data_IF_649309155126
#
_entry.id   IF_649309155126
#
_cell.length_a   1.000
_cell.length_b   1.000
_cell.length_c   1.000
_cell.angle_alpha   90.00
_cell.angle_beta   90.00
_cell.angle_gamma   90.00
#
_symmetry.space_group_name_H-M   'P 1'
#
loop_
_entity.id
_entity.type
_entity.pdbx_description
1 polymer ?
#
# COMPACT_ATOMS: atom_id res chain seq x y z
N UNK A 1 8.01 45.33 -26.01
CA UNK A 1 8.44 44.44 -24.38
C UNK A 1 7.87 44.57 -23.26
N UNK A 2 7.62 42.78 -23.10
CA UNK A 2 7.04 42.19 -21.85
C UNK A 2 6.80 41.04 -22.62
N UNK A 3 7.49 40.28 -21.96
CA UNK A 3 7.90 38.79 -21.98
C UNK A 3 7.12 38.27 -20.19
N UNK A 4 5.97 37.48 -20.06
CA UNK A 4 5.23 36.90 -19.09
C UNK A 4 5.53 35.09 -19.09
N UNK A 5 6.80 35.01 -18.44
CA UNK A 5 6.85 33.66 -17.51
C UNK A 5 6.19 32.75 -17.87
N UNK A 6 6.18 31.53 -18.16
CA UNK A 6 6.10 30.41 -18.28
C UNK A 6 6.99 30.12 -16.62
N UNK A 7 6.60 29.57 -15.86
CA UNK A 7 7.35 28.70 -14.40
C UNK A 7 6.19 28.56 -13.92
N UNK A 8 5.57 27.41 -13.18
CA UNK A 8 5.85 26.13 -13.10
C UNK A 8 5.15 24.77 -12.47
N UNK A 9 4.53 23.89 -13.10
CA UNK A 9 4.15 23.02 -12.50
C UNK A 9 5.32 22.42 -12.12
N UNK A 10 5.35 22.19 -10.80
CA UNK A 10 6.11 21.20 -9.94
C UNK A 10 5.36 20.31 -10.23
N UNK A 11 6.01 18.92 -11.00
CA UNK A 11 5.32 17.37 -10.55
C UNK A 11 5.86 17.04 -8.93
N UNK A 12 4.32 17.03 -8.07
CA UNK A 12 4.48 16.04 -7.20
C UNK A 12 3.60 15.07 -7.37
N UNK A 13 5.09 13.97 -7.96
CA UNK A 13 4.59 12.58 -8.37
C UNK A 13 4.92 11.85 -6.58
N UNK A 14 3.96 11.91 -6.07
CA UNK A 14 3.58 11.55 -4.57
C UNK A 14 2.65 10.60 -4.54
N UNK A 15 3.01 8.99 -4.37
CA UNK A 15 2.37 7.91 -4.32
C UNK A 15 0.86 7.80 -4.23
N UNK A 16 0.34 7.51 -5.59
CA UNK A 16 -0.62 7.46 -6.59
C UNK A 16 -0.52 5.75 -6.69
N UNK A 17 -0.13 4.99 -6.21
CA UNK A 17 0.30 3.37 -6.86
C UNK A 17 0.19 2.86 -6.15
N UNK A 18 -0.39 2.59 -5.04
CA UNK A 18 -0.78 1.48 -3.64
C UNK A 18 -2.36 0.72 -3.92
N UNK A 19 -2.59 1.49 -4.79
CA UNK A 19 -4.40 1.01 -4.58
C UNK A 19 -5.15 -0.38 -5.73
N UNK A 20 -4.29 -0.35 -6.48
CA UNK A 20 -4.78 -0.85 -7.94
C UNK A 20 -5.22 -2.47 -8.03
N UNK A 21 -4.34 -3.45 -7.07
CA UNK A 21 -4.50 -4.51 -7.07
C UNK A 21 -5.36 -5.51 -5.78
N UNK A 22 -6.85 -4.87 -5.96
CA UNK A 22 -7.74 -5.60 -5.19
C UNK A 22 -8.65 -6.24 -5.95
N UNK A 23 -8.86 -7.06 -7.07
CA UNK A 23 -9.93 -8.15 -7.30
C UNK A 23 -9.33 -9.57 -7.78
N UNK A 24 -9.98 -10.20 -6.37
CA UNK A 24 -10.13 -11.48 -6.32
C UNK A 24 -11.56 -11.73 -6.67
N UNK A 25 -11.78 -11.93 -8.32
CA UNK A 25 -12.86 -12.62 -8.74
C UNK A 25 -12.82 -12.99 -10.05
N UNK A 26 -11.88 -14.05 -10.04
CA UNK A 26 -11.86 -14.64 -11.42
C UNK A 26 -12.85 -15.34 -12.21
N UNK A 27 -13.48 -14.62 -13.14
CA UNK A 27 -14.72 -14.86 -13.82
C UNK A 27 -14.00 -14.25 -15.38
N UNK A 28 -13.05 -14.73 -15.78
CA UNK A 28 -12.52 -14.31 -17.27
C UNK A 28 -13.38 -12.96 -18.05
N UNK A 29 -12.20 -12.28 -17.82
CA UNK A 29 -12.49 -11.21 -18.47
C UNK A 29 -12.57 -11.72 -20.27
N UNK A 30 -14.20 -11.37 -20.44
CA UNK A 30 -14.14 -11.71 -22.18
C UNK A 30 -12.28 -11.33 -23.20
N UNK A 31 -12.31 -11.98 -23.55
CA UNK A 31 -10.98 -11.42 -24.43
C UNK A 31 -11.94 -11.04 -25.58
N UNK A 32 -11.73 -9.45 -25.55
CA UNK A 32 -12.63 -8.58 -26.58
C UNK A 32 -13.63 -8.09 -26.02
N UNK A 33 -13.36 -6.78 -25.93
CA UNK A 33 -14.66 -6.01 -25.37
C UNK A 33 -15.88 -5.80 -26.43
N UNK A 34 -16.67 -5.41 -26.85
CA UNK A 34 -17.77 -5.24 -27.27
C UNK A 34 -17.03 -4.34 -28.52
N UNK A 35 -16.97 -4.03 -29.82
CA UNK A 35 -16.34 -2.94 -30.76
C UNK A 35 -17.41 -1.87 -30.66
N UNK A 36 -17.06 -0.82 -30.39
CA UNK A 36 -18.36 0.04 -30.35
C UNK A 36 -17.59 1.91 -29.72
N UNK A 37 -17.23 1.10 -28.58
CA UNK A 37 -16.71 2.18 -27.55
C UNK A 37 -15.62 2.99 -27.54
N UNK A 38 -14.72 4.25 -28.09
CA UNK A 38 -13.63 4.59 -28.43
C UNK A 38 -13.34 3.98 -26.66
N UNK A 39 -12.07 4.01 -26.47
CA UNK A 39 -11.43 3.77 -25.37
C UNK A 39 -10.82 4.82 -24.92
N UNK A 40 -11.46 5.03 -23.06
CA UNK A 40 -10.99 6.06 -23.01
C UNK A 40 -9.80 6.62 -22.31
N UNK A 41 -9.10 7.85 -22.85
CA UNK A 41 -8.07 7.92 -22.35
C UNK A 41 -7.83 7.60 -20.55
N UNK A 42 -6.49 8.05 -20.22
CA UNK A 42 -6.27 7.76 -18.97
C UNK A 42 -6.96 8.62 -18.01
N UNK A 43 -6.14 9.65 -18.73
CA UNK A 43 -6.75 11.53 -18.28
C UNK A 43 -8.18 11.94 -18.68
N UNK A 44 -8.77 11.06 -19.58
CA UNK A 44 -10.62 11.27 -19.58
C UNK A 44 -11.23 10.25 -18.53
N UNK A 45 -10.46 8.98 -17.74
CA UNK A 45 -11.10 8.34 -16.97
C UNK A 45 -10.87 9.20 -15.63
N UNK A 46 -9.39 9.90 -15.67
CA UNK A 46 -9.26 10.40 -14.24
C UNK A 46 -10.26 11.66 -13.89
N UNK A 47 -10.81 12.76 -15.40
CA UNK A 47 -11.29 13.70 -14.95
C UNK A 47 -13.26 13.53 -14.80
N UNK A 48 -13.18 11.95 -15.48
CA UNK A 48 -14.77 11.43 -14.99
C UNK A 48 -14.90 11.02 -13.98
N UNK A 49 -14.04 9.88 -13.36
CA UNK A 49 -13.81 9.53 -11.55
C UNK A 49 -13.77 11.46 -10.74
N UNK A 50 -12.85 12.36 -11.37
CA UNK A 50 -13.28 13.63 -10.47
C UNK A 50 -14.24 14.48 -10.65
N UNK A 51 -14.79 14.53 -11.88
CA UNK A 51 -16.71 15.33 -11.56
C UNK A 51 -17.65 13.97 -10.67
N UNK A 52 -17.29 13.25 -11.00
CA UNK A 52 -18.46 12.02 -10.37
C UNK A 52 -17.97 12.29 -8.47
N UNK A 53 -16.81 12.03 -8.13
CA UNK A 53 -16.62 12.39 -7.01
C UNK A 53 -16.88 14.07 -6.49
N UNK A 54 -16.77 14.76 -7.67
CA UNK A 54 -17.19 16.61 -7.01
C UNK A 54 -19.43 16.01 -6.75
N UNK A 55 -19.66 15.66 -7.62
CA UNK A 55 -20.79 15.28 -7.07
C UNK A 55 -21.37 15.38 -5.98
N UNK A 56 -20.07 14.12 -4.70
CA UNK A 56 -20.52 13.74 -3.88
C UNK A 56 -20.35 15.14 -2.68
N UNK A 57 -19.84 15.94 -3.05
CA UNK A 57 -19.57 16.86 -2.18
C UNK A 57 -20.33 18.12 -2.36
N UNK A 58 -21.49 17.70 -3.56
CA UNK A 58 -22.69 18.59 -3.66
C UNK A 58 -23.91 18.31 -2.69
N UNK A 59 -23.60 17.30 -1.75
CA UNK A 59 -24.68 16.56 -1.33
C UNK A 59 -24.66 17.64 0.15
N UNK A 60 -25.67 17.84 0.48
CA UNK A 60 -26.79 18.26 2.15
C UNK A 60 -25.21 17.50 3.23
N UNK A 61 -25.06 16.34 3.43
CA UNK A 61 -23.67 15.84 4.38
C UNK A 61 -22.25 16.19 3.32
N UNK A 62 -22.21 15.82 2.08
CA UNK A 62 -20.79 16.15 1.48
C UNK A 62 -20.94 17.60 1.91
N UNK A 63 -21.68 19.22 1.88
CA UNK A 63 -21.49 20.33 2.01
C UNK A 63 -21.16 20.65 3.53
N UNK A 64 -22.03 19.55 5.05
CA UNK A 64 -21.58 20.21 5.87
C UNK A 64 -19.71 19.53 6.09
N UNK A 65 -19.92 18.28 5.39
CA UNK A 65 -18.25 17.67 5.63
C UNK A 65 -16.94 18.74 4.90
N UNK A 66 -17.34 18.87 4.05
CA UNK A 66 -16.91 20.02 3.04
C UNK A 66 -16.38 21.40 3.99
N UNK A 67 -17.28 22.44 4.65
CA UNK A 67 -17.66 23.34 5.47
C UNK A 67 -17.14 22.86 7.00
N UNK A 68 -16.88 21.23 7.39
CA UNK A 68 -16.33 21.26 8.47
C UNK A 68 -17.35 21.58 9.48
N UNK A 69 -18.46 21.51 8.95
CA UNK A 69 -20.05 21.87 9.99
C UNK A 69 -20.25 20.61 10.71
N UNK A 70 -19.47 20.37 11.86
CA UNK A 70 -19.70 18.77 12.70
C UNK A 70 -20.84 18.89 13.20
N UNK A 71 -21.40 19.53 13.46
CA UNK A 71 -22.65 19.37 14.04
C UNK A 71 -23.63 19.18 13.13
N UNK A 72 -23.67 20.00 12.25
CA UNK A 72 -24.31 19.35 11.00
C UNK A 72 -24.19 18.13 10.18
N UNK A 73 -23.00 17.32 10.56
CA UNK A 73 -22.85 15.94 10.23
C UNK A 73 -23.49 15.12 10.67
N UNK A 74 -23.05 15.79 12.29
CA UNK A 74 -23.55 14.55 12.90
C UNK A 74 -25.32 14.32 12.99
N UNK A 75 -26.22 15.92 12.53
CA UNK A 75 -27.49 15.72 12.46
C UNK A 75 -27.72 14.49 11.18
N UNK A 76 -26.85 14.99 10.20
CA UNK A 76 -27.31 14.52 8.34
C UNK A 76 -26.59 12.58 8.56
N UNK A 77 -25.60 12.50 9.31
CA UNK A 77 -24.97 11.31 8.67
C UNK A 77 -26.05 10.30 9.73
N UNK A 78 -26.10 9.10 8.97
CA UNK A 78 -26.59 7.72 9.40
C UNK A 78 -25.43 6.64 8.75
N UNK A 79 -24.22 6.17 10.19
CA UNK A 79 -23.44 5.46 9.45
C UNK A 79 -24.55 4.20 9.02
N UNK A 80 -25.76 3.70 8.82
CA UNK A 80 -26.02 2.01 8.53
C UNK A 80 -26.41 2.16 7.10
N UNK A 81 -26.89 3.58 6.42
CA UNK A 81 -27.58 3.92 5.56
C UNK A 81 -26.33 4.28 4.60
N UNK A 82 -25.92 5.79 4.92
CA UNK A 82 -25.14 6.65 4.16
C UNK A 82 -23.71 6.24 4.47
N UNK A 83 -22.79 5.14 4.92
CA UNK A 83 -21.25 4.79 4.44
C UNK A 83 -21.01 5.05 3.56
N UNK A 84 -21.89 4.19 2.10
CA UNK A 84 -21.46 4.41 0.63
C UNK A 84 -21.48 6.36 0.39
N UNK A 85 -21.89 7.39 0.83
CA UNK A 85 -21.90 8.39 0.72
C UNK A 85 -20.49 9.45 1.45
N UNK A 86 -20.50 8.75 3.02
CA UNK A 86 -19.14 8.89 3.65
C UNK A 86 -17.41 8.64 2.74
N UNK A 87 -18.01 7.44 2.45
CA UNK A 87 -16.40 7.00 1.87
C UNK A 87 -16.41 7.69 0.65
N UNK A 88 -17.53 7.89 -0.30
CA UNK A 88 -17.19 8.76 -1.82
C UNK A 88 -17.04 10.37 -1.08
N UNK A 89 -17.55 10.75 -0.32
CA UNK A 89 -17.13 11.78 0.01
C UNK A 89 -15.94 12.03 1.19
N UNK A 90 -15.16 11.37 1.86
CA UNK A 90 -14.15 11.66 1.77
C UNK A 90 -13.05 11.20 0.91
N UNK A 91 -13.13 10.74 -0.09
CA UNK A 91 -12.72 10.17 -1.84
C UNK A 91 -12.63 11.17 -2.14
N UNK A 92 -13.34 12.52 -2.64
CA UNK A 92 -13.78 13.42 -2.97
C UNK A 92 -12.78 14.16 -2.70
N UNK A 93 -12.95 14.45 -1.06
CA UNK A 93 -11.82 15.36 -0.30
C UNK A 93 -10.30 15.18 -0.73
N UNK A 94 -9.99 14.16 -0.86
CA UNK A 94 -8.19 13.47 -1.66
C UNK A 94 -8.52 14.34 -3.22
N UNK A 95 -9.31 13.90 -4.06
CA UNK A 95 -8.93 13.94 -5.52
C UNK A 95 -9.34 15.32 -5.66
N UNK A 96 -10.13 16.24 -4.99
CA UNK A 96 -10.43 17.34 -5.28
C UNK A 96 -9.54 18.46 -4.49
N UNK A 97 -8.16 17.54 -4.15
CA UNK A 97 -7.13 18.20 -2.92
C UNK A 97 -7.59 19.29 -1.83
N UNK A 98 -8.62 18.76 -1.39
CA UNK A 98 -9.55 19.83 -0.09
C UNK A 98 -8.92 19.24 1.14
N UNK A 99 -8.32 17.55 1.17
CA UNK A 99 -7.85 17.41 2.18
C UNK A 99 -6.89 18.27 3.41
N UNK A 100 -6.05 18.98 2.42
CA UNK A 100 -4.97 19.70 2.69
C UNK A 100 -5.64 20.92 3.56
N UNK A 101 -6.45 21.30 3.51
CA UNK A 101 -7.57 22.66 4.26
C UNK A 101 -7.97 21.79 5.64
N UNK A 102 -7.67 20.87 5.98
CA UNK A 102 -8.56 20.29 7.24
C UNK A 102 -6.95 20.30 8.07
N UNK A 103 -7.75 20.50 9.18
CA UNK A 103 -6.58 20.02 10.65
C UNK A 103 -6.36 18.61 10.71
N UNK A 104 -4.95 18.14 11.51
CA UNK A 104 -4.88 17.15 12.01
C UNK A 104 -6.14 16.98 13.29
N UNK A 105 -7.19 17.36 14.25
CA UNK A 105 -8.10 17.45 14.17
C UNK A 105 -9.26 17.07 13.86
N UNK A 106 -9.57 17.28 12.72
CA UNK A 106 -10.97 17.39 11.52
C UNK A 106 -10.30 16.09 10.49
N UNK A 107 -9.12 15.76 10.20
CA UNK A 107 -8.93 14.43 9.97
C UNK A 107 -9.30 13.35 10.88
N UNK A 108 -8.83 13.60 12.05
CA UNK A 108 -9.10 12.65 13.49
C UNK A 108 -10.92 12.44 13.48
N UNK A 109 -11.54 13.72 13.05
CA UNK A 109 -13.02 13.19 13.15
C UNK A 109 -13.59 12.52 12.27
N UNK A 110 -12.56 12.89 10.90
CA UNK A 110 -13.49 11.72 9.40
C UNK A 110 -13.21 10.61 10.17
N UNK A 111 -11.86 10.18 10.69
CA UNK A 111 -11.41 9.29 10.63
C UNK A 111 -11.93 8.26 11.39
N UNK A 112 -12.48 8.98 12.73
CA UNK A 112 -13.58 8.86 13.58
C UNK A 112 -14.97 8.34 13.00
N UNK A 113 -15.86 8.69 12.28
CA UNK A 113 -16.75 8.68 11.52
C UNK A 113 -16.84 7.68 11.11
N UNK A 114 -15.61 7.17 10.00
CA UNK A 114 -15.52 6.03 8.91
C UNK A 114 -15.90 4.67 10.06
N UNK A 115 -14.66 4.61 11.01
CA UNK A 115 -14.25 3.37 11.84
C UNK A 115 -15.81 3.54 12.66
N UNK A 116 -16.40 4.25 13.41
CA UNK A 116 -17.88 4.20 13.79
C UNK A 116 -18.75 3.52 12.77
N UNK A 117 -18.24 3.82 11.68
CA UNK A 117 -19.74 3.50 10.68
C UNK A 117 -19.01 1.64 10.62
N UNK A 118 -17.98 1.28 10.54
CA UNK A 118 -17.53 -0.34 10.36
C UNK A 118 -17.97 -0.69 12.30
N UNK A 119 -17.82 0.23 13.36
CA UNK A 119 -18.34 -0.21 14.43
C UNK A 119 -20.15 -0.76 13.96
N UNK A 120 -21.04 -0.07 13.60
CA UNK A 120 -22.33 -0.17 13.71
C UNK A 120 -22.70 -0.89 12.03
N UNK A 121 -21.68 -1.77 11.02
CA UNK A 121 -22.02 -2.61 9.83
C UNK A 121 -22.95 -3.43 10.14
N UNK A 122 -23.61 -4.23 9.50
CA UNK A 122 -24.49 -4.71 9.71
C UNK A 122 -23.38 -6.13 9.18
N UNK A 123 -23.12 -7.19 9.23
CA UNK A 123 -22.99 -8.59 8.57
C UNK A 123 -22.93 -8.69 7.31
N UNK A 124 -24.39 -8.27 7.11
CA UNK A 124 -24.47 -8.28 5.75
C UNK A 124 -24.03 -7.47 4.55
N UNK A 125 -23.49 -6.10 4.99
CA UNK A 125 -22.79 -5.09 4.35
C UNK A 125 -21.01 -5.28 4.42
N UNK A 126 -20.92 -6.62 5.31
CA UNK A 126 -19.37 -6.26 5.36
C UNK A 126 -18.79 -6.00 4.14
N UNK A 127 -19.35 -6.54 2.81
CA UNK A 127 -18.46 -6.50 1.68
C UNK A 127 -18.11 -5.24 0.64
N UNK A 128 -19.07 -4.33 1.56
CA UNK A 128 -18.34 -3.21 1.42
C UNK A 128 -17.99 -2.01 2.16
N UNK A 129 -17.25 -2.81 2.92
CA UNK A 129 -16.53 -1.99 4.08
C UNK A 129 -14.96 -1.76 3.19
N UNK A 130 -15.03 -2.51 1.93
CA UNK A 130 -13.05 -2.29 0.94
C UNK A 130 -13.15 -0.88 0.72
N UNK A 131 -14.39 -0.39 0.39
CA UNK A 131 -14.25 1.16 0.04
C UNK A 131 -13.70 1.88 1.17
N UNK A 132 -14.66 2.20 2.56
CA UNK A 132 -14.36 2.48 3.23
C UNK A 132 -12.92 2.46 3.84
N UNK A 133 -12.12 1.03 3.84
CA UNK A 133 -11.10 0.75 4.37
C UNK A 133 -9.93 1.92 3.66
N UNK A 134 -10.33 1.51 2.01
CA UNK A 134 -9.33 2.44 1.31
C UNK A 134 -9.59 3.71 1.61
N UNK A 135 -10.56 4.19 2.01
CA UNK A 135 -10.27 5.97 3.05
C UNK A 135 -9.90 6.02 4.12
N UNK A 136 -10.25 5.02 5.15
CA UNK A 136 -9.25 4.85 5.96
C UNK A 136 -7.92 4.91 5.94
N UNK A 137 -7.16 3.94 5.05
CA UNK A 137 -5.72 3.69 4.84
C UNK A 137 -5.58 5.35 4.47
N UNK A 138 -6.11 6.02 3.61
CA UNK A 138 -6.30 7.12 3.19
C UNK A 138 -5.60 8.32 4.15
N UNK A 139 -6.70 8.20 5.60
CA UNK A 139 -6.93 8.88 6.30
C UNK A 139 -5.22 9.36 6.81
N UNK A 140 -4.90 10.64 7.79
CA UNK A 140 -3.49 10.29 8.62
C UNK A 140 -3.94 9.60 9.68
N UNK A 141 -2.73 8.87 10.54
CA UNK A 141 -3.07 8.57 11.76
C UNK A 141 -3.37 9.20 13.04
N UNK A 142 -4.09 8.62 13.56
CA UNK A 142 -5.08 9.65 14.38
C UNK A 142 -3.81 9.83 15.62
N UNK A 143 -4.55 10.95 16.34
CA UNK A 143 -3.70 11.52 17.51
C UNK A 143 -4.08 10.54 18.89
N UNK A 144 -2.91 10.35 19.97
CA UNK A 144 -2.72 9.28 20.66
C UNK A 144 -4.04 9.88 21.66
N UNK A 145 -4.76 10.72 21.92
CA UNK A 145 -6.01 10.95 22.63
C UNK A 145 -6.93 11.29 21.75
N UNK A 146 -7.04 11.05 20.71
CA UNK A 146 -8.37 11.02 19.66
C UNK A 146 -8.96 10.04 20.09
N UNK A 147 -10.56 10.51 19.53
CA UNK A 147 -11.90 9.23 20.14
C UNK A 147 -11.86 8.19 18.70
N UNK A 148 -11.02 8.11 17.74
CA UNK A 148 -10.32 7.34 16.96
C UNK A 148 -9.27 6.20 16.93
N UNK A 149 -8.44 6.99 18.09
CA UNK A 149 -7.32 6.10 18.84
C UNK A 149 -7.61 5.50 19.20
N UNK A 150 -9.10 5.48 20.46
CA UNK A 150 -9.50 4.88 21.40
C UNK A 150 -10.41 3.73 20.92
N UNK A 151 -10.91 3.91 19.59
CA UNK A 151 -11.97 2.59 19.05
C UNK A 151 -10.58 1.83 18.34
N UNK A 152 -9.76 2.03 17.41
CA UNK A 152 -8.52 1.24 17.43
C UNK A 152 -8.03 0.83 18.19
N UNK A 153 -7.60 1.31 18.89
CA UNK A 153 -7.01 0.35 20.56
C UNK A 153 -7.88 -0.50 21.39
N UNK A 154 -9.05 -0.60 21.34
CA UNK A 154 -10.45 -1.37 21.45
C UNK A 154 -10.54 -2.73 20.42
N UNK A 155 -10.16 -1.98 19.48
CA UNK A 155 -10.13 -3.32 18.12
C UNK A 155 -8.83 -4.23 18.07
N UNK A 156 -7.77 -3.44 18.39
CA UNK A 156 -6.43 -4.13 18.21
C UNK A 156 -6.37 -5.22 19.72
N UNK A 157 -6.93 -4.95 20.78
CA UNK A 157 -7.31 -5.67 21.94
C UNK A 157 -8.60 -6.49 21.99
N UNK A 158 -9.71 -6.37 21.14
CA UNK A 158 -10.82 -7.36 20.52
C UNK A 158 -9.98 -8.69 20.61
N UNK A 159 -10.82 -10.06 20.95
CA UNK A 159 -10.46 -11.43 20.98
C UNK A 159 -10.54 -11.46 18.92
N UNK A 160 -9.81 -12.15 17.90
CA UNK A 160 -9.90 -12.45 17.14
C UNK A 160 -10.99 -12.62 16.14
N UNK A 161 -12.77 -12.42 16.62
CA UNK A 161 -13.92 -12.67 16.00
C UNK A 161 -14.38 -11.45 14.94
N UNK A 162 -12.73 -10.30 14.51
CA UNK A 162 -13.42 -9.45 13.71
C UNK A 162 -11.49 -9.25 13.49
N UNK A 163 -11.61 -10.10 11.97
CA UNK A 163 -10.12 -9.92 11.83
C UNK A 163 -10.01 -8.36 10.93
N UNK A 164 -11.23 -7.97 10.09
CA UNK A 164 -11.14 -6.79 9.30
C UNK A 164 -11.12 -5.65 10.17
N UNK A 165 -11.43 -5.36 11.70
CA UNK A 165 -11.27 -4.46 12.44
C UNK A 165 -9.70 -4.26 13.05
N UNK A 166 -9.45 -5.89 13.25
CA UNK A 166 -8.03 -5.63 13.86
C UNK A 166 -7.20 -5.47 12.54
N UNK A 167 -7.11 -5.69 11.50
CA UNK A 167 -6.35 -5.36 10.39
C UNK A 167 -6.61 -4.14 9.98
N UNK A 168 -7.51 -3.06 10.49
CA UNK A 168 -7.65 -1.63 10.60
C UNK A 168 -6.49 -1.47 11.50
N UNK A 169 -6.79 -1.31 12.53
CA UNK A 169 -6.02 -1.24 14.21
C UNK A 169 -4.91 -1.32 14.01
N UNK A 170 -3.98 -2.44 13.61
CA UNK A 170 -2.92 -2.67 13.32
C UNK A 170 -2.18 -1.62 12.29
N UNK A 171 -2.92 -1.61 11.15
CA UNK A 171 -2.08 -0.72 10.13
C UNK A 171 -2.42 0.53 10.17
N UNK A 172 -3.39 1.09 11.05
CA UNK A 172 -3.42 2.44 11.36
C UNK A 172 -2.82 2.47 12.54
N UNK A 173 -2.08 1.89 13.77
CA UNK A 173 -1.71 2.45 14.74
C UNK A 173 -0.14 1.75 14.70
N UNK A 174 0.28 0.86 13.50
CA UNK A 174 1.68 0.01 13.18
C UNK A 174 2.42 1.25 12.91
N UNK A 175 1.75 2.04 11.78
CA UNK A 175 2.24 2.48 10.53
C UNK A 175 2.08 4.15 10.78
N UNK A 176 2.20 4.64 12.01
CA UNK A 176 2.25 6.20 12.28
C UNK A 176 3.58 6.41 12.21
N UNK A 177 3.61 7.95 11.93
CA UNK A 177 4.53 8.87 11.40
C UNK A 177 5.90 8.82 12.77
N UNK A 178 5.22 9.46 14.07
CA UNK A 178 5.80 9.63 14.92
C UNK A 178 6.09 8.99 16.25
N UNK A 179 4.74 8.48 16.65
CA UNK A 179 4.83 7.24 17.81
C UNK A 179 4.06 5.90 17.26
N UNK A 180 4.21 5.25 16.94
CA UNK A 180 3.78 4.37 16.38
C UNK A 180 3.55 3.45 17.88
N UNK A 181 2.44 2.85 17.96
CA UNK A 181 1.73 2.20 19.34
C UNK A 181 2.11 0.75 19.29
N UNK A 182 3.04 0.44 20.40
CA UNK A 182 3.81 -1.05 20.56
C UNK A 182 3.05 -2.03 20.34
N UNK A 183 1.79 -2.06 20.85
CA UNK A 183 1.02 -3.70 20.73
C UNK A 183 0.86 -3.83 19.10
N UNK A 184 0.48 -2.55 18.36
CA UNK A 184 -0.13 -3.28 17.15
C UNK A 184 1.58 -3.01 16.55
N UNK A 185 2.48 -2.76 16.34
CA UNK A 185 4.24 -2.85 15.75
C UNK A 185 4.23 -4.49 16.12
N UNK A 186 4.22 -4.95 17.89
CA UNK A 186 4.35 -6.10 18.14
C UNK A 186 3.43 -7.60 17.07
N UNK A 187 1.51 -7.16 17.14
CA UNK A 187 1.29 -7.61 16.40
C UNK A 187 1.41 -7.78 14.75
N UNK A 188 1.84 -6.40 13.85
CA UNK A 188 2.08 -6.54 12.65
C UNK A 188 3.20 -7.34 12.81
N UNK A 189 4.62 -7.01 13.34
CA UNK A 189 5.71 -8.21 13.75
C UNK A 189 5.55 -9.70 13.20
N UNK A 190 4.20 -10.01 14.26
CA UNK A 190 3.64 -11.18 14.22
C UNK A 190 3.25 -11.58 12.92
N UNK A 191 2.38 -11.08 12.26
CA UNK A 191 1.79 -10.80 11.31
C UNK A 191 2.88 -11.81 9.91
N UNK A 192 4.42 -11.25 10.55
CA UNK A 192 5.14 -11.17 9.08
C UNK A 192 5.42 -12.72 9.21
N UNK A 193 5.33 -13.53 10.39
CA UNK A 193 5.92 -14.60 10.49
C UNK A 193 4.85 -15.48 10.30
N UNK A 194 3.47 -15.84 10.81
CA UNK A 194 2.32 -16.24 11.25
C UNK A 194 1.65 -16.11 9.89
N UNK A 195 0.81 -17.60 9.60
CA UNK A 195 -0.02 -17.55 8.63
C UNK A 195 -0.17 -16.30 8.14
N UNK A 196 -1.35 -16.60 6.95
CA UNK A 196 -2.51 -15.79 6.65
C UNK A 196 -3.23 -15.21 7.82
N UNK A 197 -3.51 -13.94 8.73
CA UNK A 197 -4.04 -14.06 10.15
C UNK A 197 -4.76 -12.25 9.54
N UNK A 198 -5.90 -12.60 10.32
CA UNK A 198 -6.58 -10.99 10.30
C UNK A 198 -7.59 -10.73 9.01
N UNK A 199 -7.62 -11.75 8.06
CA UNK A 199 -7.66 -11.94 6.52
C UNK A 199 -6.95 -10.82 5.69
N UNK A 200 -5.61 -11.03 6.19
CA UNK A 200 -4.50 -10.26 5.39
C UNK A 200 -3.65 -11.49 5.02
N UNK A 201 -2.93 -11.53 3.30
CA UNK A 201 -1.94 -12.71 3.01
C UNK A 201 -0.86 -12.31 3.69
N UNK A 202 0.29 -13.09 3.76
CA UNK A 202 1.34 -13.41 4.13
C UNK A 202 2.48 -12.39 3.45
N UNK A 203 1.52 -12.23 1.91
CA UNK A 203 2.62 -11.19 1.27
C UNK A 203 2.47 -9.79 1.30
N UNK A 204 0.75 -9.52 1.75
CA UNK A 204 0.45 -8.17 1.72
C UNK A 204 0.81 -7.45 3.63
N UNK A 205 1.00 -8.50 4.24
CA UNK A 205 1.82 -8.05 5.69
C UNK A 205 3.25 -7.16 5.21
N UNK A 206 3.91 -8.07 4.75
CA UNK A 206 5.48 -7.69 3.70
C UNK A 206 5.61 -6.82 3.58
N UNK A 207 4.94 -6.35 2.60
CA UNK A 207 4.42 -5.34 1.60
C UNK A 207 4.33 -3.62 2.55
N UNK A 208 3.29 -4.11 3.69
CA UNK A 208 3.22 -3.02 4.41
C UNK A 208 4.17 -2.24 5.08
N UNK A 209 5.70 -3.21 5.13
CA UNK A 209 6.70 -3.06 5.61
C UNK A 209 6.96 -1.49 5.46
N UNK A 210 6.99 -1.07 4.03
CA UNK A 210 7.18 -0.18 3.34
C UNK A 210 6.65 1.36 3.63
N UNK A 211 5.18 1.11 4.43
CA UNK A 211 4.51 2.04 4.58
C UNK A 211 4.39 2.40 5.91
N UNK A 212 5.23 1.75 6.86
CA UNK A 212 5.55 2.18 8.13
C UNK A 212 6.27 3.36 8.05
N UNK A 213 5.70 4.31 8.61
CA UNK A 213 6.35 6.10 7.93
C UNK A 213 7.68 6.60 9.06
N UNK A 214 7.18 5.90 10.32
CA UNK A 214 8.12 5.68 11.43
C UNK A 214 9.60 5.11 10.83
N UNK A 215 10.22 5.76 9.88
CA UNK A 215 11.69 4.78 9.51
C UNK A 215 12.32 4.56 10.67
N UNK A 216 12.66 4.88 12.09
CA UNK A 216 13.58 4.10 13.16
C UNK A 216 12.71 2.35 13.44
N UNK A 217 11.19 2.46 13.46
CA UNK A 217 10.24 1.48 13.14
C UNK A 217 10.53 0.69 12.43
N UNK A 218 10.54 0.99 10.95
CA UNK A 218 10.80 0.13 9.27
C UNK A 218 11.97 -0.14 9.75
N UNK A 219 13.02 0.21 9.84
CA UNK A 219 14.61 -0.58 9.87
C UNK A 219 14.39 -1.47 11.00
N UNK A 220 14.09 -1.14 11.99
CA UNK A 220 13.77 -1.97 13.28
C UNK A 220 12.90 -3.17 12.63
N UNK A 221 12.10 -3.19 11.88
CA UNK A 221 11.12 -4.53 11.62
C UNK A 221 11.40 -4.98 9.93
N UNK A 222 12.32 -4.27 9.38
CA UNK A 222 12.90 -5.02 8.57
C UNK A 222 14.14 -5.90 8.50
N UNK A 223 15.10 -5.39 10.13
CA UNK A 223 15.62 -5.89 11.16
C UNK A 223 15.09 -7.38 11.54
N UNK A 224 14.13 -7.31 11.76
CA UNK A 224 12.94 -8.09 12.35
C UNK A 224 12.82 -9.38 11.03
N UNK A 225 12.13 -8.58 9.87
CA UNK A 225 12.02 -9.35 9.09
C UNK A 225 13.13 -10.34 8.83
N UNK A 226 14.32 -9.59 8.18
CA UNK A 226 15.70 -10.24 7.70
C UNK A 226 16.04 -11.22 8.70
N UNK A 227 16.22 -11.18 10.29
CA UNK A 227 16.56 -11.96 10.92
C UNK A 227 16.03 -13.47 11.45
N UNK A 228 14.63 -13.13 11.24
CA UNK A 228 13.48 -14.55 10.61
C UNK A 228 13.15 -14.93 9.14
N UNK A 229 13.73 -14.56 8.43
CA UNK A 229 13.57 -14.67 6.92
C UNK A 229 13.48 -16.44 6.56
N UNK A 230 14.11 -16.88 7.28
CA UNK A 230 14.27 -18.61 7.07
C UNK A 230 12.51 -18.88 8.09
N UNK A 231 12.36 -18.22 8.49
CA UNK A 231 10.49 -18.76 9.48
C UNK A 231 9.56 -18.18 8.73
N UNK A 232 10.02 -17.09 8.04
CA UNK A 232 8.94 -16.35 6.47
C UNK A 232 8.16 -17.59 5.74
N UNK A 233 6.89 -18.43 5.61
CA UNK A 233 6.58 -19.64 4.49
C UNK A 233 6.85 -19.13 3.18
N UNK A 234 7.59 -20.11 2.66
CA UNK A 234 8.34 -19.86 1.39
C UNK A 234 7.08 -19.70 0.44
N UNK A 235 6.03 -19.61 0.14
CA UNK A 235 5.58 -18.45 -0.74
C UNK A 235 5.54 -17.28 -0.47
N UNK A 236 5.61 -16.65 0.81
CA UNK A 236 6.27 -15.14 1.12
C UNK A 236 7.68 -14.94 1.08
N UNK A 237 8.35 -15.58 1.29
CA UNK A 237 9.92 -15.25 0.97
C UNK A 237 10.37 -14.80 -0.62
N UNK A 238 9.57 -14.82 -1.04
CA UNK A 238 10.04 -13.93 -2.66
C UNK A 238 9.68 -12.44 -2.29
N UNK A 239 8.39 -12.23 -1.52
CA UNK A 239 7.84 -10.91 -1.66
C UNK A 239 8.93 -10.54 -0.19
N UNK A 240 9.20 -10.89 0.71
CA UNK A 240 10.24 -10.52 1.72
C UNK A 240 11.79 -10.01 1.47
N UNK A 241 12.21 -11.03 0.25
CA UNK A 241 13.06 -10.27 -0.17
C UNK A 241 12.95 -9.13 -1.10
N UNK A 242 12.02 -9.00 -1.84
CA UNK A 242 11.94 -7.92 -2.56
C UNK A 242 11.91 -6.57 -1.43
N UNK A 243 10.93 -6.68 -0.41
CA UNK A 243 11.37 -5.35 0.60
C UNK A 243 12.22 -5.45 1.29
N UNK A 244 12.75 -6.75 2.08
CA UNK A 244 14.19 -6.38 2.40
C UNK A 244 15.43 -5.72 1.65
N UNK A 245 15.23 -5.75 0.71
CA UNK A 245 15.97 -5.20 -0.81
C UNK A 245 16.18 -3.20 -1.03
N UNK A 246 14.76 -3.18 -0.53
CA UNK A 246 15.20 -1.10 -0.65
C UNK A 246 15.13 -0.97 1.19
N UNK A 247 15.77 -2.15 1.70
CA UNK A 247 16.56 -1.63 2.84
C UNK A 247 18.00 -2.44 3.35
N UNK A 248 18.72 -1.89 2.16
CA UNK A 248 20.33 -2.90 2.69
C UNK A 248 21.32 -2.24 3.76
N UNK A 249 20.55 -0.80 4.29
CA UNK A 249 21.24 -0.53 5.76
C UNK A 249 20.70 -1.61 6.79
N UNK A 250 20.47 -2.35 6.49
CA UNK A 250 19.82 -3.23 7.67
C UNK A 250 20.96 -4.49 7.56
N UNK A 251 20.98 -4.88 6.10
CA UNK A 251 22.04 -6.41 6.26
C UNK A 251 22.28 -6.73 4.95
N UNK A 252 22.73 -5.71 3.95
CA UNK A 252 23.43 -5.70 2.65
C UNK A 252 23.72 -7.02 2.44
N UNK A 253 24.97 -7.64 3.19
CA UNK A 253 25.32 -8.91 3.01
C UNK A 253 24.51 -10.37 2.60
N UNK A 254 23.61 -10.38 3.94
CA UNK A 254 22.44 -11.51 3.72
C UNK A 254 21.49 -11.31 2.97
N UNK A 255 21.06 -9.75 2.26
CA UNK A 255 20.30 -9.59 0.86
C UNK A 255 20.84 -9.49 0.07
N UNK A 256 22.00 -9.69 -0.02
CA UNK A 256 22.91 -10.17 -1.36
C UNK A 256 23.12 -11.51 -1.34
N UNK A 257 23.39 -12.29 -0.58
CA UNK A 257 22.95 -13.59 -0.61
C UNK A 257 22.24 -14.19 -1.10
N UNK A 258 21.11 -13.97 -0.31
CA UNK A 258 19.78 -14.31 -0.47
C UNK A 258 18.86 -14.43 -1.97
N UNK A 259 19.87 -13.23 -2.15
CA UNK A 259 19.42 -13.02 -3.90
C UNK A 259 20.56 -13.63 -4.40
N UNK A 260 21.46 -13.90 -4.28
CA UNK A 260 22.08 -14.77 -5.13
C UNK A 260 21.69 -16.24 -5.12
N UNK A 261 21.15 -16.43 -4.46
CA UNK A 261 21.07 -18.13 -3.56
C UNK A 261 19.19 -17.68 -4.78
N UNK A 262 18.53 -17.10 -4.63
CA UNK A 262 17.40 -17.14 -5.24
C UNK A 262 17.38 -16.84 -6.37
N UNK A 263 18.15 -16.13 -7.07
CA UNK A 263 18.83 -16.26 -8.59
C UNK A 263 18.73 -17.36 -9.48
N UNK A 264 19.63 -18.66 -8.79
CA UNK A 264 19.65 -20.02 -8.61
C UNK A 264 18.52 -20.99 -8.46
N UNK A 265 17.54 -20.04 -8.29
CA UNK A 265 16.31 -21.18 -8.04
C UNK A 265 15.04 -21.01 -9.61
N UNK A 266 15.18 -22.60 -9.60
CA UNK A 266 13.99 -23.14 -10.48
C UNK A 266 12.70 -22.85 -10.15
N UNK A 267 12.36 -21.91 -8.94
CA UNK A 267 11.11 -21.33 -9.07
C UNK A 267 10.94 -20.32 -9.67
N UNK A 268 9.91 -19.64 -10.34
CA UNK A 268 9.75 -18.45 -10.94
C UNK A 268 9.88 -17.13 -10.25
N UNK A 269 8.84 -17.35 -9.23
CA UNK A 269 8.66 -16.23 -8.23
C UNK A 269 10.07 -15.69 -7.39
N UNK A 270 10.74 -16.49 -6.65
CA UNK A 270 12.04 -16.62 -6.29
C UNK A 270 12.88 -15.77 -7.30
N UNK A 271 13.13 -16.50 -8.24
CA UNK A 271 14.00 -15.74 -9.61
C UNK A 271 13.69 -14.32 -9.83
N UNK A 272 12.65 -13.92 -9.85
CA UNK A 272 11.68 -12.69 -10.20
C UNK A 272 12.27 -11.84 -8.93
N UNK A 273 11.63 -12.16 -7.89
CA UNK A 273 12.22 -11.76 -6.94
C UNK A 273 13.63 -11.32 -6.45
N UNK A 274 14.65 -12.40 -7.05
CA UNK A 274 16.31 -11.90 -7.53
C UNK A 274 16.03 -10.92 -8.45
N UNK A 275 15.81 -11.12 -9.50
CA UNK A 275 15.91 -9.88 -10.45
C UNK A 275 15.32 -8.37 -9.87
N UNK A 276 14.37 -8.50 -9.08
CA UNK A 276 14.39 -7.23 -8.62
C UNK A 276 15.06 -6.37 -7.60
N UNK A 277 15.45 -7.67 -6.66
CA UNK A 277 16.69 -6.97 -5.75
C UNK A 277 18.02 -6.70 -6.19
N UNK A 278 18.50 -7.63 -7.23
CA UNK A 278 19.57 -6.76 -7.95
C UNK A 278 19.23 -5.61 -8.56
N UNK A 279 18.12 -4.95 -9.08
CA UNK A 279 18.05 -3.71 -9.34
C UNK A 279 18.52 -3.01 -8.05
N UNK A 280 18.29 -3.18 -6.50
CA UNK A 280 18.04 -2.40 -5.72
C UNK A 280 19.78 -2.17 -5.48
N UNK A 281 20.40 -3.35 -5.12
CA UNK A 281 21.50 -4.31 -5.20
C UNK A 281 22.68 -3.31 -6.54
N UNK A 282 22.49 -3.03 -7.61
CA UNK A 282 23.31 -2.32 -8.37
C UNK A 282 23.19 -1.10 -8.20
N UNK A 283 22.15 -0.54 -8.27
CA UNK A 283 22.43 0.89 -7.78
C UNK A 283 22.67 1.81 -6.30
N UNK A 284 22.66 0.60 -5.43
CA UNK A 284 23.79 0.90 -4.44
C UNK A 284 24.91 0.54 -4.49
N UNK A 285 25.51 -0.07 -5.47
CA UNK A 285 26.90 0.36 -5.72
C UNK A 285 27.61 -1.57 -4.91
N UNK A 286 26.59 -2.50 -4.27
CA UNK A 286 27.11 -3.28 -3.87
C UNK A 286 27.52 -4.22 -4.59
N UNK A 287 26.96 -4.78 -5.85
CA UNK A 287 27.52 -5.97 -6.90
C UNK A 287 28.93 -5.66 -7.08
N UNK A 288 30.16 -6.15 -6.90
CA UNK A 288 31.35 -5.92 -7.46
C UNK A 288 31.91 -7.05 -7.91
N UNK A 289 32.66 -6.95 -8.67
CA UNK A 289 33.59 -8.46 -9.60
C UNK A 289 34.14 -8.98 -8.64
N UNK A 290 34.07 -10.30 -8.27
CA UNK A 290 33.39 -11.75 -9.83
C UNK A 290 31.79 -11.33 -9.95
N UNK A 291 31.12 -11.46 -8.63
CA UNK A 291 29.39 -11.51 -8.56
C UNK A 291 28.97 -11.10 -9.84
N UNK A 292 29.26 -10.01 -10.41
CA UNK A 292 28.83 -8.71 -11.26
C UNK A 292 28.83 -10.12 -12.81
N UNK A 293 30.20 -11.10 -12.65
CA UNK A 293 30.10 -11.56 -13.93
C UNK A 293 29.52 -13.01 -13.97
N UNK A 294 29.06 -13.39 -12.75
CA UNK A 294 28.10 -14.64 -12.76
C UNK A 294 26.49 -14.32 -12.70
N UNK A 295 26.28 -13.25 -12.10
CA UNK A 295 24.95 -12.57 -12.29
C UNK A 295 24.93 -12.28 -13.97
N UNK A 296 25.58 -11.48 -14.56
CA UNK A 296 25.38 -11.29 -16.13
C UNK A 296 25.51 -12.61 -16.80
N UNK A 297 25.87 -13.31 -16.49
CA UNK A 297 26.71 -14.94 -17.05
C UNK A 297 24.39 -15.66 -17.06
N UNK A 298 24.07 -15.38 -15.69
CA UNK A 298 22.96 -15.85 -15.65
C UNK A 298 21.40 -15.31 -16.46
N UNK A 299 21.86 -13.83 -16.16
CA UNK A 299 21.29 -12.98 -17.33
C UNK A 299 20.89 -13.29 -18.55
N UNK A 300 21.95 -13.54 -19.19
CA UNK A 300 22.00 -14.15 -20.55
C UNK A 300 21.53 -15.38 -20.75
N UNK A 301 21.45 -16.19 -19.94
CA UNK A 301 21.91 -17.53 -20.37
C UNK A 301 20.39 -17.98 -19.16
N UNK A 302 19.30 -17.35 -19.18
CA UNK A 302 17.82 -17.97 -18.33
C UNK A 302 17.33 -19.04 -18.97
N UNK A 303 17.13 -20.04 -18.29
CA UNK A 303 16.42 -21.00 -19.17
C UNK A 303 15.02 -21.02 -18.97
N UNK A 304 14.20 -21.48 -20.44
CA UNK A 304 12.98 -21.32 -20.75
C UNK A 304 12.34 -21.35 -19.87
N UNK A 305 12.16 -22.38 -18.50
CA UNK A 305 10.98 -22.64 -17.58
C UNK A 305 10.87 -21.19 -16.69
N UNK A 306 12.04 -20.12 -16.76
CA UNK A 306 12.08 -18.68 -15.64
C UNK A 306 11.71 -17.95 -16.61
N UNK A 307 11.72 -17.64 -18.27
CA UNK A 307 11.32 -17.17 -19.08
C UNK A 307 10.11 -16.16 -19.29
N UNK A 308 9.41 -15.80 -18.36
CA UNK A 308 8.43 -14.38 -18.03
C UNK A 308 8.73 -13.60 -18.91
N UNK A 309 7.53 -12.92 -19.82
CA UNK A 309 7.82 -11.82 -19.95
C UNK A 309 8.47 -10.64 -18.89
N UNK A 310 8.40 -10.88 -18.19
CA UNK A 310 8.78 -9.79 -17.07
C UNK A 310 9.92 -10.08 -16.21
N UNK A 311 10.67 -11.26 -16.23
CA UNK A 311 11.85 -11.95 -16.17
C UNK A 311 13.18 -11.62 -17.37
N UNK A 312 12.30 -11.27 -19.00
CA UNK A 312 12.89 -11.10 -19.70
C UNK A 312 13.11 -9.38 -20.02
N UNK A 313 12.04 -8.60 -19.54
CA UNK A 313 12.13 -7.33 -19.65
C UNK A 313 13.14 -7.10 -18.62
N UNK A 314 13.11 -7.40 -17.11
CA UNK A 314 14.28 -6.98 -16.32
C UNK A 314 15.37 -7.53 -16.32
N UNK A 315 15.72 -8.19 -16.80
CA UNK A 315 17.27 -8.93 -17.31
C UNK A 315 17.81 -7.96 -18.00
N UNK A 316 17.43 -7.57 -19.28
CA UNK A 316 18.24 -6.76 -20.17
C UNK A 316 17.76 -5.28 -19.27
N UNK A 317 17.42 -4.66 -18.70
CA UNK A 317 17.57 -3.67 -17.88
C UNK A 317 18.21 -3.84 -17.22
N UNK A 318 18.71 -5.11 -16.09
CA UNK A 318 19.85 -5.16 -15.21
C UNK A 318 21.16 -5.07 -16.65
N UNK A 319 21.28 -5.80 -17.07
CA UNK A 319 22.16 -6.30 -18.40
C UNK A 319 22.51 -4.46 -18.77
N UNK A 320 21.85 -3.67 -18.86
CA UNK A 320 22.46 -2.48 -19.30
C UNK A 320 22.91 -1.54 -18.01
N UNK A 321 22.14 -1.88 -16.59
CA UNK A 321 22.77 -0.97 -15.59
C UNK A 321 24.29 -1.57 -14.80
N UNK A 322 24.61 -3.13 -14.99
CA UNK A 322 25.72 -3.43 -14.27
C UNK A 322 26.93 -2.81 -15.81
N UNK A 323 26.50 -3.50 -16.76
CA UNK A 323 27.57 -3.01 -18.34
C UNK A 323 28.09 -1.27 -17.68
N UNK A 324 27.41 -0.35 -17.07
CA UNK A 324 27.64 1.12 -17.24
C UNK A 324 28.83 1.25 -15.72
N UNK A 325 28.74 0.39 -14.84
CA UNK A 325 29.29 0.24 -13.41
C UNK A 325 30.52 -0.32 -13.79
#
# INVERSE_FOLDING_TARGET
MQKSSLLGIGLVAVGLLGGALWFGNTKSVPKNPPSGEPQKTAEEVLTERANQAATHLNTPLGQAVLHKDWPGVQKLYQPKTQFLDMAQIVRALFIENKMNEYTPSEQDRLLNLLLETIEQMDVKTEHLASLLITQIERLPSPQHDSAAYNILKKWLNEADHFSLRKRIAILKLALQDLKPDSSALFSFRSGLLQGSTYGISKTDWIQHLNDIRNEDEKRRTAEYLLKNYKKVPAEAQPSALVVLSHHLDVGSVEIKTLTLQNLRSEKTDAFEASLRAIGNLAEAKMIKSPEKEAIVKKLTSIPPALQSPFARAKALELLSILARE
#
